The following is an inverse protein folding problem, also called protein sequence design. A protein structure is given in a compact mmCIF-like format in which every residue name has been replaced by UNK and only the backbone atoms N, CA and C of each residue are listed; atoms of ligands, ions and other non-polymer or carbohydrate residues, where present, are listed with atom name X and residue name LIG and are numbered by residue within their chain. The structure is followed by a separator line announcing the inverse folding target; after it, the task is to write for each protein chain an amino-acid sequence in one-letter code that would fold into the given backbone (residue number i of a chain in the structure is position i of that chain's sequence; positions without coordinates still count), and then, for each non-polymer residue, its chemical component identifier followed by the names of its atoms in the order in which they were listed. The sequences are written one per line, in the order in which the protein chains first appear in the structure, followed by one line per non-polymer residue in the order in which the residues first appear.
data_IF_462827127384
#
_entry.id   IF_462827127384
#
_cell.length_a   1.000
_cell.length_b   1.000
_cell.length_c   1.000
_cell.angle_alpha   90.00
_cell.angle_beta   90.00
_cell.angle_gamma   90.00
#
_symmetry.space_group_name_H-M   'P 1'
#
loop_
_entity.id
_entity.type
_entity.pdbx_description
1 polymer ?
#
# COMPACT_ATOMS: atom_id res chain seq x y z
N UNK A 1 -7.80 10.09 -7.45
CA UNK A 1 -6.62 10.41 -6.83
C UNK A 1 -6.34 9.11 -6.20
N UNK A 2 -5.62 7.96 -7.61
CA UNK A 2 -4.95 6.77 -6.11
C UNK A 2 -4.73 7.07 -5.33
N UNK A 3 -4.83 7.01 -3.95
CA UNK A 3 -3.76 6.84 -2.63
C UNK A 3 -2.92 5.78 -2.77
N UNK A 4 -1.88 6.15 -2.71
CA UNK A 4 -0.72 4.69 -2.83
C UNK A 4 -1.14 4.67 -1.34
N UNK A 5 -0.98 3.17 -0.98
CA UNK A 5 -1.60 2.34 0.21
C UNK A 5 -0.22 2.71 1.35
N UNK A 6 -0.18 2.93 2.52
CA UNK A 6 0.65 3.02 3.30
C UNK A 6 1.02 1.38 3.74
N UNK A 7 1.47 0.26 2.90
CA UNK A 7 1.90 -0.91 3.13
C UNK A 7 2.60 -0.71 1.89
N UNK A 8 2.63 -0.25 0.55
CA UNK A 8 2.92 0.13 -0.14
C UNK A 8 4.19 0.82 0.14
N UNK A 9 4.58 1.85 0.96
CA UNK A 9 5.31 3.11 0.78
C UNK A 9 6.41 2.27 1.73
N UNK A 10 5.74 1.57 3.46
CA UNK A 10 5.91 0.81 3.94
C UNK A 10 7.02 -0.50 3.65
N UNK A 11 6.01 -1.49 2.43
CA UNK A 11 7.10 -2.39 1.91
C UNK A 11 8.01 -1.62 0.94
N UNK A 12 8.05 -0.76 -0.09
CA UNK A 12 9.26 -0.25 -0.76
C UNK A 12 10.09 0.55 -0.16
N UNK A 13 10.01 1.23 0.69
CA UNK A 13 11.34 2.11 1.30
C UNK A 13 11.64 1.12 2.46
N UNK A 14 11.41 0.42 3.11
CA UNK A 14 11.75 -0.63 4.38
C UNK A 14 12.37 -1.59 3.46
N UNK A 15 12.03 -2.33 2.36
CA UNK A 15 13.15 -3.23 1.32
C UNK A 15 14.52 -2.38 1.02
N UNK A 16 14.22 -1.02 0.64
CA UNK A 16 15.19 0.26 0.13
C UNK A 16 16.43 0.12 1.70
N UNK A 17 15.64 -0.19 3.02
CA UNK A 17 16.46 0.04 4.00
C UNK A 17 17.32 -1.25 4.28
N UNK A 18 16.34 -2.28 4.39
CA UNK A 18 17.32 -3.50 4.60
C UNK A 18 18.21 -4.22 3.50
N UNK A 19 18.16 -3.60 2.26
CA UNK A 19 19.06 -3.42 1.08
C UNK A 19 20.19 -3.17 1.43
N UNK A 20 20.18 -1.91 2.29
CA UNK A 20 21.08 -0.92 2.57
C UNK A 20 21.13 -0.10 1.10
N UNK A 21 20.27 0.40 0.71
CA UNK A 21 19.79 1.21 -0.47
C UNK A 21 19.56 3.24 -0.23
N UNK A 22 18.99 3.10 0.96
CA UNK A 22 18.64 4.21 1.85
C UNK A 22 19.24 4.37 3.47
N UNK A 23 19.37 5.27 3.75
CA UNK A 23 19.36 5.84 4.95
C UNK A 23 17.97 5.57 5.99
N UNK A 24 18.66 4.95 7.36
CA UNK A 24 17.59 4.91 8.43
C UNK A 24 16.63 6.22 7.97
N UNK A 25 16.72 7.51 7.99
CA UNK A 25 16.04 8.12 8.36
C UNK A 25 15.42 8.44 6.74
N UNK A 26 16.31 8.79 5.75
CA UNK A 26 15.22 8.66 4.27
C UNK A 26 14.29 7.67 4.08
N UNK A 27 14.31 6.54 4.73
CA UNK A 27 13.43 5.43 4.85
C UNK A 27 12.06 5.84 5.76
N UNK A 28 12.42 6.04 6.65
CA UNK A 28 11.16 6.79 7.76
C UNK A 28 10.40 7.78 7.01
N UNK A 29 11.38 9.11 6.74
CA UNK A 29 10.56 9.98 6.41
C UNK A 29 10.05 9.83 4.92
N UNK A 30 10.08 8.71 4.22
CA UNK A 30 9.10 8.26 3.05
C UNK A 30 8.32 7.41 3.15
N UNK A 31 8.07 6.50 3.92
CA UNK A 31 6.87 5.62 4.89
C UNK A 31 6.00 6.24 6.02
N UNK A 32 6.29 7.40 6.29
CA UNK A 32 5.62 8.11 6.97
C UNK A 32 4.54 9.29 6.03
N UNK A 33 5.62 9.90 4.65
CA UNK A 33 4.59 10.88 3.82
C UNK A 33 4.21 11.80 4.16
N UNK A 34 2.55 12.20 4.36
CA UNK A 34 2.11 12.92 4.50
C UNK A 34 1.00 12.75 5.99
N UNK A 35 1.62 11.83 6.81
CA UNK A 35 0.94 11.34 7.47
C UNK A 35 1.83 11.79 8.97
N UNK A 36 1.38 12.49 10.07
CA UNK A 36 2.06 12.89 10.97
C UNK A 36 2.99 12.15 11.98
N UNK A 37 2.72 11.16 12.24
CA UNK A 37 3.46 9.90 12.71
C UNK A 37 3.56 8.78 12.42
N UNK A 38 3.90 7.85 12.65
CA UNK A 38 3.97 5.83 12.43
C UNK A 38 4.63 5.46 13.59
N UNK A 39 4.14 4.89 14.24
CA UNK A 39 4.45 4.13 15.29
C UNK A 39 4.08 2.25 15.23
N UNK A 40 4.78 1.73 15.80
CA UNK A 40 4.24 0.32 15.61
C UNK A 40 4.86 -0.45 17.00
N UNK A 41 3.41 -1.23 17.01
CA UNK A 41 3.25 -1.98 18.25
C UNK A 41 3.43 -3.48 18.41
N UNK A 42 3.44 -4.26 19.18
CA UNK A 42 3.49 -5.67 19.12
C UNK A 42 4.99 -6.47 18.52
N UNK A 43 6.40 -5.95 18.79
CA UNK A 43 6.99 -5.83 18.26
C UNK A 43 7.51 -6.88 19.56
N UNK A 44 8.35 -8.42 18.61
CA UNK A 44 9.21 -8.85 20.00
C UNK A 44 10.06 -8.35 20.81
N UNK A 45 10.09 -8.11 21.91
CA UNK A 45 11.48 -7.59 22.72
C UNK A 45 11.15 -6.23 23.15
N UNK A 46 10.00 -5.05 23.00
CA UNK A 46 9.17 -3.95 22.89
C UNK A 46 8.23 -4.33 23.83
N UNK A 47 8.19 -3.57 24.84
CA UNK A 47 7.00 -3.61 26.14
C UNK A 47 6.06 -2.30 25.55
N UNK A 48 6.18 -1.29 24.66
CA UNK A 48 5.36 -0.67 24.07
C UNK A 48 5.27 -0.08 22.87
N UNK A 49 4.79 1.10 22.18
CA UNK A 49 4.74 1.33 20.96
C UNK A 49 6.05 1.78 20.40
N UNK A 50 6.71 1.69 19.68
CA UNK A 50 8.36 2.27 19.19
C UNK A 50 8.25 2.83 17.85
N UNK A 51 9.09 4.28 18.02
CA UNK A 51 8.92 4.44 16.31
C UNK A 51 9.48 3.53 15.15
N UNK A 52 9.55 3.94 14.19
CA UNK A 52 9.42 2.98 13.24
C UNK A 52 11.25 2.70 12.63
N UNK A 53 12.18 3.57 13.15
CA UNK A 53 13.40 3.80 13.17
C UNK A 53 13.89 2.54 13.72
N UNK A 54 13.19 2.41 15.20
CA UNK A 54 13.86 1.74 16.03
C UNK A 54 13.11 0.17 15.23
N UNK A 55 11.49 0.53 15.05
CA UNK A 55 10.96 -0.95 14.46
C UNK A 55 11.45 -1.69 13.56
N UNK A 56 12.16 -1.52 12.68
CA UNK A 56 12.96 -1.63 11.69
C UNK A 56 14.31 -1.85 11.88
N UNK A 57 14.98 -1.40 12.41
CA UNK A 57 16.24 -1.93 13.23
C UNK A 57 16.24 -3.42 13.70
N UNK A 58 14.81 -3.41 14.74
CA UNK A 58 14.85 -4.73 15.51
C UNK A 58 14.17 -5.76 14.36
N UNK A 59 13.03 -5.27 13.86
CA UNK A 59 12.51 -6.47 12.35
C UNK A 59 14.34 -6.93 11.91
N UNK A 60 15.26 -6.29 11.30
CA UNK A 60 16.39 -6.74 10.67
C UNK A 60 17.27 -7.33 12.04
N UNK A 61 17.11 -7.36 13.26
CA UNK A 61 17.79 -8.33 14.16
C UNK A 61 17.05 -9.27 14.45
N UNK A 62 16.28 -9.01 13.60
CA UNK A 62 14.93 -10.65 14.16
C UNK A 62 14.88 -11.44 13.58
N UNK A 63 15.83 -11.44 12.34
CA UNK A 63 16.26 -11.92 10.60
C UNK A 63 15.16 -11.49 9.63
N UNK A 64 14.59 -10.20 9.82
CA UNK A 64 13.66 -9.90 8.44
C UNK A 64 14.61 -9.53 7.25
N UNK A 65 14.64 -10.25 6.20
CA UNK A 65 15.13 -9.71 5.22
C UNK A 65 14.65 -9.27 3.83
N UNK A 66 13.26 -9.18 4.08
CA UNK A 66 12.18 -8.86 2.84
C UNK A 66 10.89 -8.34 3.19
N UNK A 67 10.62 -7.66 2.75
CA UNK A 67 8.72 -6.92 3.51
C UNK A 67 7.84 -7.04 2.03
N UNK A 68 6.74 -7.83 2.21
CA UNK A 68 5.99 -8.01 1.20
C UNK A 68 4.60 -7.24 1.30
N UNK A 69 4.03 -6.68 0.48
CA UNK A 69 2.64 -6.04 0.70
C UNK A 69 1.41 -7.24 0.48
N UNK A 70 0.62 -6.93 0.90
CA UNK A 70 -0.72 -7.65 0.94
C UNK A 70 -1.53 -6.69 1.08
N UNK A 71 -2.91 -6.92 -0.37
CA UNK A 71 -3.70 -5.77 -0.44
C UNK A 71 -4.88 -6.47 -0.79
N UNK A 72 -5.23 -7.42 0.80
CA UNK A 72 -7.08 -8.18 0.39
C UNK A 72 -8.13 -7.35 0.23
N UNK A 73 -8.69 -7.85 -0.20
CA UNK A 73 -10.52 -7.46 -0.55
C UNK A 73 -11.33 -8.56 0.15
N UNK A 74 -12.40 -8.32 0.79
CA UNK A 74 -13.73 -9.16 0.89
C UNK A 74 -13.77 -10.09 -0.08
N UNK A 75 -13.37 -11.41 -0.14
CA UNK A 75 -13.78 -12.82 -0.70
C UNK A 75 -12.54 -12.83 -1.22
N UNK A 76 -11.41 -12.37 -0.96
CA UNK A 76 -10.16 -12.02 -1.83
C UNK A 76 -8.96 -11.92 -1.33
N UNK A 77 -8.57 -13.27 -0.16
CA UNK A 77 -7.63 -13.08 0.85
C UNK A 77 -5.91 -13.23 0.44
N UNK A 78 -5.53 -13.21 -0.91
CA UNK A 78 -4.58 -12.84 -1.82
C UNK A 78 -4.00 -12.44 -0.84
N UNK A 79 -2.39 -13.17 -1.02
CA UNK A 79 -1.17 -12.49 -0.22
C UNK A 79 -1.09 -12.34 1.30
N UNK A 80 -2.45 -12.96 2.11
CA UNK A 80 -2.09 -13.58 2.96
C UNK A 80 -1.68 -14.95 3.53
N UNK A 81 -1.06 -15.09 4.90
CA UNK A 81 -0.36 -16.55 5.47
C UNK A 81 -1.04 -17.02 6.51
N UNK A 82 -2.17 -16.23 6.79
CA UNK A 82 -2.77 -16.94 8.38
C UNK A 82 -1.99 -16.46 9.62
N UNK A 83 -2.20 -16.05 10.64
CA UNK A 83 -3.16 -17.37 11.25
C UNK A 83 -4.78 -16.19 11.18
N UNK A 84 -5.61 -16.65 11.58
CA UNK A 84 -7.00 -16.17 11.18
C UNK A 84 -7.16 -14.50 11.79
N UNK A 85 -6.54 -14.52 13.02
CA UNK A 85 -6.46 -13.26 13.61
C UNK A 85 -5.53 -11.99 12.72
N UNK A 86 -4.57 -12.23 12.19
CA UNK A 86 -3.39 -11.50 11.31
C UNK A 86 -4.85 -11.14 10.25
N UNK A 87 -5.62 -12.24 9.57
CA UNK A 87 -6.30 -12.20 8.17
C UNK A 87 -7.17 -11.07 8.39
N UNK A 88 -7.85 -11.24 9.38
CA UNK A 88 -9.42 -10.82 10.26
C UNK A 88 -8.93 -8.96 10.07
N UNK A 89 -7.62 -8.96 10.83
CA UNK A 89 -6.98 -7.48 10.87
C UNK A 89 -6.64 -6.93 9.65
N UNK A 90 -6.13 -7.69 9.15
CA UNK A 90 -5.81 -7.83 7.60
C UNK A 90 -6.59 -7.13 6.12
N UNK A 91 -7.54 -7.69 6.35
CA UNK A 91 -9.20 -7.93 5.73
C UNK A 91 -10.06 -6.48 6.26
N UNK A 92 -9.72 -6.33 7.44
CA UNK A 92 -10.45 -4.88 7.99
C UNK A 92 -9.69 -3.46 7.63
N UNK A 93 -8.06 -3.72 7.41
CA UNK A 93 -7.96 -2.60 6.85
C UNK A 93 -7.54 -2.73 5.63
N UNK A 94 -7.71 -3.37 4.64
CA UNK A 94 -7.68 -3.91 3.18
C UNK A 94 -5.88 -3.72 3.00
N UNK A 95 -5.27 -3.76 3.60
CA UNK A 95 -3.96 -3.90 3.93
C UNK A 95 -3.19 -4.36 4.75
N UNK A 96 -1.37 -5.12 4.50
CA UNK A 96 -0.93 -5.24 5.43
C UNK A 96 0.46 -5.59 4.69
N UNK A 97 1.25 -5.89 5.52
CA UNK A 97 3.04 -5.90 5.48
C UNK A 97 3.55 -7.58 5.92
N UNK A 98 3.52 -8.39 5.25
CA UNK A 98 4.55 -9.70 5.18
C UNK A 98 5.79 -9.61 5.48
N UNK A 99 6.65 -10.11 6.50
CA UNK A 99 7.95 -10.32 6.64
C UNK A 99 8.50 -11.39 6.00
N UNK A 100 9.64 -11.51 5.34
CA UNK A 100 10.31 -12.83 4.85
C UNK A 100 11.55 -12.68 5.85
N UNK A 101 11.83 -14.04 6.12
CA UNK A 101 12.83 -14.34 6.90
C UNK A 101 11.93 -14.40 8.66
N UNK A 102 11.31 -14.11 8.99
CA UNK A 102 10.65 -14.42 10.59
C UNK A 102 9.24 -14.24 9.89
N UNK A 103 8.75 -14.74 11.05
CA UNK A 103 7.49 -15.24 11.04
C UNK A 103 5.98 -13.76 11.72
N UNK A 104 6.55 -13.00 11.06
CA UNK A 104 5.66 -11.84 11.63
C UNK A 104 4.59 -10.96 10.24
N UNK A 105 3.59 -10.25 10.23
CA UNK A 105 3.42 -9.00 9.72
C UNK A 105 2.87 -8.50 10.48
N UNK A 106 2.40 -6.87 9.52
CA UNK A 106 2.36 -5.59 10.21
C UNK A 106 0.89 -5.28 9.58
N UNK A 107 0.09 -4.40 10.62
CA UNK A 107 -1.42 -4.30 9.65
C UNK A 107 -1.39 -2.28 10.16
N UNK A 108 -1.77 -1.63 9.37
CA UNK A 108 -1.91 -0.43 10.26
C UNK A 108 -3.58 -0.26 10.98
N UNK A 109 -3.19 0.77 11.77
CA UNK A 109 -4.43 1.44 12.59
C UNK A 109 -4.78 2.80 12.14
N UNK A 110 -5.28 3.43 11.21
CA UNK A 110 -5.25 4.58 11.08
C UNK A 110 -5.97 5.58 12.09
N UNK A 111 -5.40 6.86 12.44
CA UNK A 111 -6.27 7.65 13.43
C UNK A 111 -6.59 8.69 12.88
N UNK A 112 -7.43 9.65 13.03
CA UNK A 112 -7.17 11.17 12.11
C UNK A 112 -7.32 12.07 14.12
N UNK A 113 -6.22 12.52 13.97
CA UNK A 113 -6.67 13.80 15.00
C UNK A 113 -6.34 14.91 14.77
N UNK A 114 -6.47 16.35 16.20
CA UNK A 114 -6.47 17.31 15.44
C UNK A 114 -7.93 17.99 15.02
N UNK A 115 -8.06 19.40 15.00
CA UNK A 115 -9.19 20.64 15.48
C UNK A 115 -9.53 20.35 13.65
N UNK A 116 -10.75 20.41 13.60
CA UNK A 116 -11.36 20.78 11.95
C UNK A 116 -10.35 21.88 11.17
N UNK A 117 -10.19 21.40 10.13
CA UNK A 117 -9.19 22.24 9.45
C UNK A 117 -7.43 22.33 9.40
N UNK A 118 -7.14 21.33 10.64
CA UNK A 118 -5.95 20.87 10.80
C UNK A 118 -5.62 19.50 11.09
N UNK A 119 -6.51 18.62 10.49
CA UNK A 119 -6.85 16.92 10.42
C UNK A 119 -5.70 16.27 10.29
N UNK A 120 -4.46 15.45 10.87
CA UNK A 120 -3.71 14.98 10.64
C UNK A 120 -4.14 13.70 11.13
N UNK A 121 -3.07 12.60 10.55
CA UNK A 121 -3.09 11.42 10.43
C UNK A 121 -1.99 10.22 11.37
N UNK A 122 -2.36 9.87 11.73
CA UNK A 122 -1.31 8.54 12.71
C UNK A 122 -1.62 7.11 12.55
N UNK A 123 -0.53 6.76 12.54
CA UNK A 123 -0.53 5.08 12.22
C UNK A 123 0.14 4.74 12.88
N UNK A 124 -0.68 3.26 13.50
CA UNK A 124 -0.11 2.42 14.09
C UNK A 124 -0.15 1.17 13.78
N UNK A 125 1.02 0.62 13.27
CA UNK A 125 1.69 -0.99 12.93
C UNK A 125 1.25 -2.20 13.91
N UNK A 126 0.42 -2.39 13.68
CA UNK A 126 0.54 -3.77 14.86
C UNK A 126 1.38 -5.02 14.42
N UNK A 127 1.61 -5.48 15.01
CA UNK A 127 2.57 -6.25 14.98
C UNK A 127 1.93 -7.97 15.32
N UNK A 128 1.81 -8.69 14.05
CA UNK A 128 1.10 -10.11 14.12
C UNK A 128 2.04 -10.99 14.29
N UNK A 129 1.68 -12.54 14.75
CA UNK A 129 2.59 -13.68 14.10
C UNK A 129 1.47 -14.19 12.41
N UNK A 130 2.33 -14.46 12.08
CA UNK A 130 1.76 -14.65 10.94
C UNK A 130 2.39 -15.96 10.33
N UNK A 131 2.44 -17.42 9.64
CA UNK A 131 2.54 -18.16 9.34
C UNK A 131 3.88 -18.13 8.48
N UNK A 132 4.96 -18.91 8.06
CA UNK A 132 5.77 -18.93 7.37
C UNK A 132 5.25 -19.97 6.33
N UNK A 133 4.66 -19.47 5.53
CA UNK A 133 4.15 -20.79 4.33
C UNK A 133 4.98 -20.23 3.20
N UNK A 134 5.42 -21.09 2.44
CA UNK A 134 5.43 -21.13 0.47
C UNK A 134 4.82 -19.83 0.68
N UNK A 135 5.36 -18.70 -0.81
CA UNK A 135 4.64 -17.79 -1.24
C UNK A 135 3.42 -18.25 -1.23
N UNK A 136 2.20 -17.12 -1.02
CA UNK A 136 0.84 -17.11 -1.01
C UNK A 136 0.82 -17.08 -2.83
N UNK A 137 -0.01 -18.42 -3.23
CA UNK A 137 -0.13 -18.40 -4.64
C UNK A 137 -0.25 -17.22 -5.21
N UNK A 138 0.19 -16.50 -5.23
CA UNK A 138 -0.08 -14.93 -6.07
C UNK A 138 0.51 -14.69 -7.40
N UNK A 139 0.21 -14.42 -8.03
CA UNK A 139 0.66 -14.54 -9.62
C UNK A 139 1.94 -14.27 -9.60
N UNK A 140 3.11 -14.60 -10.63
CA UNK A 140 4.24 -14.21 -10.90
C UNK A 140 4.47 -12.63 -11.67
N UNK A 141 5.17 -11.84 -11.36
CA UNK A 141 5.66 -10.51 -11.68
C UNK A 141 5.20 -10.39 -12.90
N UNK A 142 5.37 -11.55 -13.99
CA UNK A 142 4.65 -11.77 -15.38
C UNK A 142 3.53 -11.86 -15.70
N UNK A 143 2.97 -12.82 -14.72
CA UNK A 143 1.65 -12.60 -14.64
C UNK A 143 0.67 -11.47 -14.43
N UNK A 144 0.92 -11.13 -13.47
CA UNK A 144 0.79 -9.25 -12.85
C UNK A 144 0.75 -8.66 -13.98
N UNK A 145 1.74 -8.53 -14.75
CA UNK A 145 2.08 -7.59 -15.77
C UNK A 145 1.15 -7.55 -16.84
N UNK A 146 0.94 -8.91 -17.32
CA UNK A 146 -0.36 -9.22 -18.01
C UNK A 146 -1.17 -8.94 -18.11
N UNK A 147 -1.75 -9.52 -16.51
CA UNK A 147 -2.91 -8.86 -16.22
C UNK A 147 -3.39 -7.38 -15.70
N UNK A 148 -2.20 -6.71 -15.55
CA UNK A 148 -2.48 -4.91 -15.48
C UNK A 148 -2.36 -4.64 -16.88
N UNK A 149 -1.15 -4.97 -17.37
CA UNK A 149 -2.24 -4.68 -19.08
C UNK A 149 -2.97 -4.71 -19.70
N UNK A 150 -3.78 -6.15 -20.01
CA UNK A 150 -5.31 -6.64 -20.22
C UNK A 150 -6.10 -5.49 -19.40
N UNK A 151 -6.45 -5.46 -18.03
CA UNK A 151 -7.01 -4.12 -17.51
C UNK A 151 -7.02 -2.87 -18.03
N UNK A 152 -5.46 -2.81 -18.68
CA UNK A 152 -5.72 -1.04 -19.38
C UNK A 152 -5.79 -0.98 -20.53
N UNK A 153 -6.04 -1.92 -21.05
CA UNK A 153 -6.51 -2.12 -22.65
C UNK A 153 -7.86 -2.34 -22.84
N UNK A 154 -8.74 -2.71 -21.55
CA UNK A 154 -10.01 -2.96 -21.57
C UNK A 154 -10.65 -1.93 -21.05
N UNK A 155 -10.29 -1.05 -19.76
CA UNK A 155 -10.36 0.13 -19.35
C UNK A 155 -10.27 1.31 -20.62
N UNK A 156 -9.44 1.29 -21.55
CA UNK A 156 -8.95 1.95 -22.47
C UNK A 156 -10.20 2.04 -23.62
N UNK A 157 -10.59 0.70 -23.76
CA UNK A 157 -11.63 0.58 -25.14
C UNK A 157 -13.32 0.74 -24.73
N UNK A 158 -13.61 0.44 -23.24
CA UNK A 158 -14.69 1.48 -22.51
C UNK A 158 -14.01 2.82 -22.72
N UNK A 159 -13.48 3.09 -22.11
CA UNK A 159 -13.58 5.01 -22.51
C UNK A 159 -13.52 5.55 -23.89
N UNK A 160 -12.78 4.41 -25.12
CA UNK A 160 -12.84 4.89 -25.99
C UNK A 160 -14.11 4.83 -26.49
N UNK A 161 -15.31 4.20 -26.27
CA UNK A 161 -16.59 3.72 -26.44
C UNK A 161 -17.77 4.47 -25.97
N UNK A 162 -17.09 5.08 -24.51
CA UNK A 162 -17.70 6.33 -23.74
C UNK A 162 -17.47 7.65 -24.37
N UNK A 163 -16.63 7.85 -25.40
CA UNK A 163 -16.30 8.78 -26.00
C UNK A 163 -15.78 9.94 -25.34
N UNK A 164 -15.65 9.70 -23.99
CA UNK A 164 -15.39 10.71 -22.78
C UNK A 164 -14.09 11.52 -23.11
N UNK A 165 -13.14 11.29 -24.60
CA UNK A 165 -12.35 12.27 -24.72
C UNK A 165 -12.76 13.29 -25.79
N UNK A 166 -14.39 12.86 -26.76
CA UNK A 166 -15.05 13.43 -27.57
C UNK A 166 -15.04 14.60 -26.89
N UNK A 167 -14.86 15.86 -27.67
CA UNK A 167 -15.15 17.62 -27.56
C UNK A 167 -16.77 17.56 -27.81
N UNK A 168 -17.48 16.67 -26.83
CA UNK A 168 -18.95 16.48 -26.97
C UNK A 168 -19.89 17.61 -27.52
N UNK A 169 -21.09 17.58 -28.06
CA UNK A 169 -22.03 18.46 -28.69
C UNK A 169 -22.10 19.80 -28.70
N UNK A 170 -21.79 20.24 -27.65
CA UNK A 170 -21.41 21.96 -27.55
C UNK A 170 -19.65 22.24 -28.15
N UNK A 171 -18.67 21.43 -27.82
CA UNK A 171 -17.53 22.22 -28.80
C UNK A 171 -17.54 21.58 -30.25
N UNK A 172 -18.58 20.26 -30.22
CA UNK A 172 -18.83 20.60 -32.01
C UNK A 172 -19.61 21.83 -32.53
N UNK A 173 -20.77 21.76 -31.75
CA UNK A 173 -20.90 23.29 -31.99
C UNK A 173 -20.54 24.71 -32.20
N UNK A 174 -19.73 24.58 -31.02
CA UNK A 174 -19.15 26.28 -31.36
C UNK A 174 -17.84 26.01 -32.38
N UNK A 175 -17.29 24.61 -32.79
CA UNK A 175 -16.45 24.55 -34.13
C UNK A 175 -17.23 24.81 -34.83
N UNK A 176 -18.64 24.40 -35.21
CA UNK A 176 -19.24 24.63 -36.60
C UNK A 176 -19.73 26.42 -36.62
N UNK A 177 -19.84 27.27 -35.44
CA UNK A 177 -20.27 28.57 -35.80
C UNK A 177 -18.87 29.11 -35.70
N UNK A 178 -18.06 28.30 -35.75
CA UNK A 178 -16.66 29.33 -35.88
C UNK A 178 -16.29 28.94 -37.71
N UNK A 179 -16.53 27.84 -37.98
CA UNK A 179 -15.96 27.96 -39.55
C UNK A 179 -17.48 28.89 -40.59
N UNK A 180 -18.57 28.80 -39.51
CA UNK A 180 -19.62 29.44 -40.61
C UNK A 180 -19.28 31.20 -40.34
N UNK A 181 -18.29 31.72 -39.89
CA UNK A 181 -17.73 33.07 -40.46
C UNK A 181 -16.92 33.24 -41.31
N UNK A 182 -16.04 32.07 -41.94
CA UNK A 182 -15.20 32.24 -42.46
C UNK A 182 -15.92 31.96 -44.06
#
# INVERSE_FOLDING_TARGET
MLSEPRSGRLAAWGNGLLAGLVSPDDAVLAIVGDDAVHRVEGLPGETAAVGLTLALGRLRSLGVTGLRVALPAPGHPLGLSGPPEFNARALEAEEAVVCHGAALGLVPEVYEAGPAGDVHVEVVWQVLPVREAPPADVPSLGEAERELAEALREATEVLSRLDVAASGPVAEAAIGAYRARA
#
